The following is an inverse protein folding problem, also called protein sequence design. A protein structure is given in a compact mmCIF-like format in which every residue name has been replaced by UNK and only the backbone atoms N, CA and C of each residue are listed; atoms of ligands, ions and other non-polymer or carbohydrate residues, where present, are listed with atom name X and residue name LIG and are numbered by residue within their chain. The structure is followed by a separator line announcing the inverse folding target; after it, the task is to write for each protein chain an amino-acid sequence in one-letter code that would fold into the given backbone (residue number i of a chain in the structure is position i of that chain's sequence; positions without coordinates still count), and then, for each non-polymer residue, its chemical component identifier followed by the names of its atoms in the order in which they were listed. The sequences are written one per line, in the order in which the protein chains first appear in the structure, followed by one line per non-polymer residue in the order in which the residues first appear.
data_IF_099983679382
#
_entry.id   IF_099983679382
#
_cell.length_a   1.000
_cell.length_b   1.000
_cell.length_c   1.000
_cell.angle_alpha   90.00
_cell.angle_beta   90.00
_cell.angle_gamma   90.00
#
_symmetry.space_group_name_H-M   'P 1'
#
loop_
_entity.id
_entity.type
_entity.pdbx_description
1 polymer ?
#
# COMPACT_ATOMS: atom_id res chain seq x y z
N UNK A 1 12.48 12.09 -3.14
CA UNK A 1 11.49 12.39 -2.73
C UNK A 1 10.70 11.47 -2.41
N UNK A 2 9.78 11.28 -1.56
CA UNK A 2 8.56 10.02 -1.62
C UNK A 2 7.61 11.18 -1.40
N UNK A 3 6.79 10.64 -2.32
CA UNK A 3 5.29 11.29 -2.21
C UNK A 3 4.09 10.31 -1.50
N UNK A 4 4.30 9.23 -1.78
CA UNK A 4 3.33 8.20 -1.48
C UNK A 4 3.95 7.19 -0.48
N UNK A 5 3.10 5.90 0.29
CA UNK A 5 3.57 5.23 0.85
C UNK A 5 2.29 4.14 1.12
N UNK A 6 2.55 2.90 0.59
CA UNK A 6 1.77 1.32 0.92
C UNK A 6 2.30 0.70 1.75
N UNK A 7 1.31 0.20 2.54
CA UNK A 7 1.17 -0.06 4.15
C UNK A 7 0.22 -1.55 3.92
N UNK A 8 0.64 -2.32 4.85
CA UNK A 8 -0.76 -3.36 5.36
C UNK A 8 -1.90 -3.04 6.11
N UNK A 9 -3.14 -3.66 6.48
CA UNK A 9 -4.00 -2.78 6.82
C UNK A 9 -3.96 -2.52 8.66
N UNK A 10 -2.82 -3.38 8.90
CA UNK A 10 -2.81 -3.35 10.21
C UNK A 10 -1.54 -2.85 10.96
N UNK A 11 -1.06 -2.12 9.89
CA UNK A 11 0.34 -1.00 10.02
C UNK A 11 -0.48 0.46 10.26
N UNK A 12 0.24 0.64 11.75
CA UNK A 12 -0.38 1.90 11.87
C UNK A 12 0.65 3.31 11.50
N UNK A 13 0.19 4.03 10.71
CA UNK A 13 0.59 4.84 9.66
C UNK A 13 0.18 6.61 10.20
N UNK A 14 -0.27 6.60 11.33
CA UNK A 14 -0.32 7.56 12.06
C UNK A 14 0.96 8.59 11.78
N UNK A 15 1.88 8.18 12.20
CA UNK A 15 3.37 8.96 12.25
C UNK A 15 3.83 9.80 10.67
N UNK A 16 2.78 9.17 9.59
CA UNK A 16 3.41 9.88 8.40
C UNK A 16 1.85 10.60 8.41
N UNK A 17 2.02 12.08 8.08
CA UNK A 17 1.19 13.30 7.90
C UNK A 17 1.38 13.86 7.16
N UNK A 18 2.87 13.58 5.91
CA UNK A 18 3.11 14.66 4.68
C UNK A 18 2.67 13.50 3.71
N UNK A 19 2.82 12.48 3.69
CA UNK A 19 2.16 11.43 2.68
C UNK A 19 0.98 10.99 1.95
N UNK A 20 0.68 10.56 0.88
CA UNK A 20 -0.21 9.81 0.66
C UNK A 20 0.11 8.56 1.28
N UNK A 21 -1.22 8.21 2.50
CA UNK A 21 -1.42 6.36 2.91
C UNK A 21 -1.95 5.84 2.08
N UNK A 22 -1.52 4.45 1.75
CA UNK A 22 -2.55 3.34 0.92
C UNK A 22 -2.21 2.48 2.07
N UNK A 23 -3.01 1.79 2.34
CA UNK A 23 -3.57 0.77 3.71
C UNK A 23 -4.64 -0.09 3.09
N UNK A 24 -3.70 -1.39 2.28
CA UNK A 24 -4.14 -2.39 1.78
C UNK A 24 -3.31 -3.76 2.17
N UNK A 25 -4.47 -5.11 2.11
CA UNK A 25 -4.17 -6.39 1.99
C UNK A 25 -3.26 -7.20 1.05
N UNK A 26 -2.01 -7.19 0.97
CA UNK A 26 -1.01 -7.62 -0.06
C UNK A 26 -0.74 -8.78 -0.05
N UNK A 27 -1.17 -9.54 0.92
CA UNK A 27 -0.50 -11.04 1.05
C UNK A 27 -1.41 -11.73 -0.03
N UNK A 28 -0.98 -12.61 -0.04
CA UNK A 28 -1.58 -14.11 -1.01
C UNK A 28 -1.76 -15.01 -0.30
N UNK A 29 -3.12 -15.33 0.13
CA UNK A 29 -4.12 -16.40 1.05
C UNK A 29 -3.22 -17.54 1.00
N UNK A 30 -2.25 -17.60 -0.05
CA UNK A 30 -1.68 -19.17 -0.24
C UNK A 30 -0.39 -19.51 0.40
N UNK A 31 0.34 -18.05 0.42
CA UNK A 31 2.23 -18.06 1.10
C UNK A 31 1.95 -17.23 1.71
N UNK A 32 2.55 -17.91 2.83
CA UNK A 32 3.04 -16.62 3.71
C UNK A 32 4.58 -16.21 3.29
N UNK A 33 4.55 -14.40 3.21
CA UNK A 33 5.19 -13.28 2.57
C UNK A 33 5.01 -13.07 1.20
N UNK A 34 4.43 -13.55 0.66
CA UNK A 34 4.19 -13.37 -1.00
C UNK A 34 3.27 -12.38 -0.86
N UNK A 35 3.68 -11.42 -1.39
CA UNK A 35 2.71 -10.16 -2.28
C UNK A 35 2.06 -11.30 -3.17
N UNK A 36 0.67 -10.62 -3.12
CA UNK A 36 -0.61 -11.09 -4.74
C UNK A 36 -0.13 -10.18 -5.75
N UNK A 37 0.80 -10.11 -6.99
CA UNK A 37 0.80 -9.45 -7.36
C UNK A 37 0.02 -8.46 -7.99
N UNK A 38 -1.30 -8.75 -8.21
CA UNK A 38 -2.46 -7.96 -8.65
C UNK A 38 -3.12 -7.06 -7.43
N UNK A 39 -2.90 -7.49 -6.30
CA UNK A 39 -3.12 -6.46 -4.80
C UNK A 39 -2.30 -5.18 -5.08
N UNK A 40 -0.85 -5.46 -5.28
CA UNK A 40 0.04 -5.10 -5.40
C UNK A 40 0.06 -3.99 -6.26
N UNK A 41 -0.11 -4.17 -7.54
CA UNK A 41 -0.75 -3.41 -8.38
C UNK A 41 -1.88 -2.89 -8.37
N UNK A 42 -2.86 -3.05 -8.15
CA UNK A 42 -4.17 -2.16 -7.93
C UNK A 42 -3.64 -1.01 -6.51
N UNK A 43 -3.06 -1.17 -5.88
CA UNK A 43 -2.33 -0.32 -4.47
C UNK A 43 -0.87 0.80 -5.05
N UNK A 44 -0.83 0.20 -5.85
CA UNK A 44 -0.12 1.27 -6.69
C UNK A 44 -0.65 2.28 -7.75
N UNK A 45 -1.85 1.42 -8.31
CA UNK A 45 -2.33 2.33 -8.88
C UNK A 45 -3.43 3.59 -8.32
N UNK A 46 -3.95 2.78 -6.75
CA UNK A 46 -4.30 4.02 -6.15
C UNK A 46 -3.26 4.85 -5.98
N UNK A 47 -2.40 4.43 -5.50
CA UNK A 47 -1.06 5.56 -5.06
C UNK A 47 -1.26 6.31 -5.66
N UNK A 48 -0.72 6.14 -7.01
CA UNK A 48 -0.46 7.01 -8.55
C UNK A 48 -1.84 8.35 -8.93
N UNK A 49 -2.77 7.25 -8.67
CA UNK A 49 -4.05 8.59 -8.63
C UNK A 49 -4.34 9.61 -7.82
N UNK A 50 -4.20 9.13 -6.36
CA UNK A 50 -4.21 10.09 -5.59
C UNK A 50 -3.10 11.08 -5.51
N UNK A 51 -2.02 10.95 -6.01
CA UNK A 51 -1.18 12.21 -6.66
C UNK A 51 -1.42 12.91 -7.43
N UNK A 52 -2.55 12.34 -8.56
CA UNK A 52 -3.26 13.28 -9.73
C UNK A 52 -3.65 14.45 -9.16
#
# INVERSE_FOLDING_TARGET
MIDAVVVGPKVDASAVTDRVVIQEVLEASDIPYRHDRQLLHSALEKAVQALG
#
